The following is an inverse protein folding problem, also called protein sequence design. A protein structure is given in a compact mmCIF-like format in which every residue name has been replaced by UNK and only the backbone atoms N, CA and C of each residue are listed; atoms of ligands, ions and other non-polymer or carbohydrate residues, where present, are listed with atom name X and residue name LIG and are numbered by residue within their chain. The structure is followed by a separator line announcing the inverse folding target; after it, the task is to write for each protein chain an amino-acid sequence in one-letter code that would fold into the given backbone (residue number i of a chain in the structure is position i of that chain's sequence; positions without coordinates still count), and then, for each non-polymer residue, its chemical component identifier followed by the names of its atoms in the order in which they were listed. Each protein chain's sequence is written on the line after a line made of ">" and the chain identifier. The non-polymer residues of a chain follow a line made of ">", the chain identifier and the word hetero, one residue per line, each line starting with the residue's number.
data_IF_687820558296
#
_entry.id   IF_687820558296
#
_cell.length_a   1.000
_cell.length_b   1.000
_cell.length_c   1.000
_cell.angle_alpha   90.00
_cell.angle_beta   90.00
_cell.angle_gamma   90.00
#
_symmetry.space_group_name_H-M   'P 1'
#
loop_
_entity.id
_entity.type
_entity.pdbx_description
1 polymer ?
#
# COMPACT_ATOMS: atom_id res chain seq x y z
N UNK A 1 23.51 0.70 10.90
CA UNK A 1 22.45 0.31 9.42
C UNK A 1 22.22 -1.24 10.80
N UNK A 2 20.59 -0.80 10.85
CA UNK A 2 19.59 -2.15 11.64
C UNK A 2 19.24 -2.48 10.46
N UNK A 3 18.80 -3.77 10.51
CA UNK A 3 18.19 -4.75 9.27
C UNK A 3 17.28 -5.70 10.31
N UNK A 4 15.46 -5.58 9.82
CA UNK A 4 14.78 -6.27 10.44
C UNK A 4 13.57 -6.45 9.34
N UNK A 5 13.36 -7.89 9.67
CA UNK A 5 12.27 -8.44 9.07
C UNK A 5 10.84 -8.33 9.54
N UNK A 6 9.91 -7.81 9.06
CA UNK A 6 8.67 -6.98 9.45
C UNK A 6 7.84 -8.52 8.66
N UNK A 7 6.91 -8.59 9.00
CA UNK A 7 5.71 -9.61 8.49
C UNK A 7 3.87 -9.60 9.56
N UNK A 8 3.27 -9.02 8.85
CA UNK A 8 1.89 -8.45 8.98
C UNK A 8 1.21 -9.09 7.96
N UNK A 9 0.04 -10.02 8.63
CA UNK A 9 -0.13 -10.78 7.15
C UNK A 9 0.03 -11.00 6.13
N UNK A 10 -0.37 -10.48 5.14
CA UNK A 10 0.22 -10.46 3.77
C UNK A 10 1.20 -9.45 3.58
N UNK A 11 1.78 -8.70 4.69
CA UNK A 11 2.83 -8.02 4.13
C UNK A 11 3.50 -8.31 5.06
N UNK A 12 4.98 -8.78 3.81
CA UNK A 12 6.10 -9.25 4.71
C UNK A 12 7.41 -8.56 3.91
N UNK A 13 8.11 -7.69 4.38
CA UNK A 13 9.47 -6.82 3.72
C UNK A 13 10.43 -6.90 4.63
N UNK A 14 11.75 -6.66 4.61
CA UNK A 14 13.22 -6.52 5.41
C UNK A 14 13.40 -4.95 5.56
N UNK A 15 13.47 -4.38 6.16
CA UNK A 15 13.20 -2.68 6.59
C UNK A 15 15.26 -2.71 6.92
N UNK A 16 16.10 -1.82 6.53
CA UNK A 16 16.58 -1.19 6.75
C UNK A 16 16.87 -0.26 6.51
N UNK A 17 17.77 0.25 7.69
CA UNK A 17 17.68 1.74 8.51
C UNK A 17 19.13 2.06 9.56
N UNK A 18 19.26 3.81 9.24
CA UNK A 18 20.37 3.85 9.90
C UNK A 18 20.23 3.73 11.78
N UNK A 19 19.17 3.80 12.10
CA UNK A 19 18.46 4.25 13.69
C UNK A 19 17.27 2.96 13.54
N UNK A 20 17.23 2.58 15.26
CA UNK A 20 15.86 1.95 15.00
C UNK A 20 14.49 2.85 15.24
N UNK A 21 14.73 3.99 15.23
CA UNK A 21 13.38 5.13 15.28
C UNK A 21 12.85 4.82 13.99
N UNK A 22 13.75 4.83 12.96
CA UNK A 22 13.31 4.64 11.60
C UNK A 22 12.94 3.46 11.56
N UNK A 23 13.09 2.34 11.63
CA UNK A 23 12.53 1.07 12.45
C UNK A 23 11.14 0.86 12.18
N UNK A 24 10.86 2.21 13.47
CA UNK A 24 9.38 1.67 14.43
C UNK A 24 8.60 2.63 12.97
N UNK A 25 9.31 3.50 12.70
CA UNK A 25 8.32 4.63 11.78
C UNK A 25 7.91 4.02 10.44
N UNK A 26 8.71 3.15 9.88
CA UNK A 26 8.63 2.38 8.66
C UNK A 26 7.27 1.32 9.08
N UNK A 27 7.19 0.61 10.34
CA UNK A 27 6.26 -0.33 10.97
C UNK A 27 4.96 0.23 11.11
N UNK A 28 4.91 1.63 11.42
CA UNK A 28 3.43 1.83 11.44
C UNK A 28 3.12 2.57 10.32
N UNK A 29 4.15 3.05 9.84
CA UNK A 29 3.37 3.88 8.18
C UNK A 29 3.24 2.27 7.45
N UNK A 30 3.80 1.23 6.94
CA UNK A 30 3.53 -0.03 6.94
C UNK A 30 1.96 -0.56 7.36
N UNK A 31 1.44 -0.61 8.46
CA UNK A 31 0.54 -0.60 9.46
C UNK A 31 -0.63 0.07 8.98
N UNK A 32 -0.29 1.75 9.00
CA UNK A 32 -1.58 2.61 8.20
C UNK A 32 -1.57 2.20 7.06
N UNK A 33 -1.07 2.11 6.06
CA UNK A 33 -1.05 1.93 4.71
C UNK A 33 -1.82 0.75 4.34
N UNK A 34 -1.43 0.10 5.40
CA UNK A 34 -2.71 -1.20 5.06
C UNK A 34 -3.91 -1.05 5.42
N UNK A 35 -4.16 -0.42 6.79
CA UNK A 35 -5.98 -0.15 6.98
C UNK A 35 -6.29 0.60 6.07
N UNK A 36 -5.62 1.59 5.62
CA UNK A 36 -6.21 2.79 4.77
C UNK A 36 -7.09 1.86 3.34
N UNK A 37 -6.25 1.04 2.95
CA UNK A 37 -6.36 -0.10 1.66
C UNK A 37 -7.68 -0.89 2.32
N UNK A 38 -7.29 -1.57 2.98
CA UNK A 38 -8.29 -2.02 3.47
C UNK A 38 -9.83 -2.16 3.65
N UNK A 39 -10.08 -0.40 4.42
CA UNK A 39 -10.92 0.31 4.81
C UNK A 39 -11.52 0.66 3.42
N UNK A 40 -10.61 1.19 2.28
CA UNK A 40 -10.98 1.28 1.07
C UNK A 40 -12.05 0.60 0.42
N UNK A 41 -11.25 -0.78 0.09
CA UNK A 41 -11.67 -1.93 -0.25
C UNK A 41 -13.26 -2.35 0.27
N UNK A 42 -13.35 -2.27 1.34
CA UNK A 42 -14.55 -2.24 2.54
C UNK A 42 -15.15 -1.77 1.80
N UNK A 43 -15.36 -0.24 1.97
CA UNK A 43 -16.13 0.63 0.56
C UNK A 43 -16.22 0.49 -0.71
N UNK A 44 -15.55 0.18 -1.32
CA UNK A 44 -15.44 0.24 -2.62
C UNK A 44 -14.62 -1.42 -3.48
N UNK A 45 -15.04 -2.36 -2.97
CA UNK A 45 -15.06 -3.74 -3.43
C UNK A 45 -14.15 -4.23 -4.82
N UNK A 46 -14.64 -3.20 -5.53
CA UNK A 46 -14.31 -3.22 -6.78
C UNK A 46 -12.90 -3.19 -7.13
N UNK A 47 -12.25 -1.96 -5.98
CA UNK A 47 -10.84 -1.67 -6.33
C UNK A 47 -10.16 -2.76 -6.09
N UNK A 48 -10.19 -4.07 -5.30
CA UNK A 48 -9.99 -5.13 -5.53
C UNK A 48 -9.74 -6.66 -6.69
N UNK A 49 -10.47 -5.88 -6.86
CA UNK A 49 -11.28 -7.05 -8.13
C UNK A 49 -10.63 -6.74 -9.54
N UNK A 50 -10.62 -5.45 -10.00
CA UNK A 50 -10.36 -4.70 -11.07
C UNK A 50 -9.02 -4.98 -11.68
N UNK A 51 -8.98 -6.03 -12.73
CA UNK A 51 -7.68 -6.09 -13.72
C UNK A 51 -7.28 -4.85 -14.47
N UNK A 52 -8.07 -3.86 -14.53
CA UNK A 52 -8.24 -2.88 -15.51
C UNK A 52 -8.19 -1.41 -14.69
N UNK A 53 -7.36 -0.20 -15.41
CA UNK A 53 -7.23 0.98 -14.51
C UNK A 53 -8.14 1.75 -14.13
N UNK A 54 -8.44 1.84 -13.29
CA UNK A 54 -9.55 2.23 -11.82
C UNK A 54 -9.03 3.47 -11.47
N UNK A 55 -9.93 4.67 -11.67
CA UNK A 55 -9.65 6.41 -11.52
C UNK A 55 -9.89 6.07 -10.02
N UNK A 56 -9.91 6.65 -8.93
CA UNK A 56 -10.14 6.66 -7.72
C UNK A 56 -10.96 8.38 -7.54
N UNK A 57 -10.93 8.99 -6.57
CA UNK A 57 -11.62 10.09 -6.04
C UNK A 57 -10.22 10.78 -5.50
N UNK A 58 -10.40 12.09 -5.73
CA UNK A 58 -9.33 13.16 -5.16
C UNK A 58 -9.22 12.98 -3.33
N UNK A 59 -10.20 12.59 -2.65
CA UNK A 59 -10.39 12.27 -1.30
C UNK A 59 -10.00 11.03 -0.74
N UNK A 60 -10.17 10.62 -1.77
CA UNK A 60 -9.46 8.85 -1.29
C UNK A 60 -7.92 8.59 -0.54
N UNK A 61 -8.16 7.96 0.60
CA UNK A 61 -6.17 7.90 0.99
C UNK A 61 -5.29 8.36 0.36
N UNK A 62 -4.10 8.81 0.15
CA UNK A 62 -3.15 8.71 -0.50
C UNK A 62 -2.01 7.58 -0.94
N UNK A 63 -2.29 6.08 -0.50
CA UNK A 63 -2.11 5.13 -0.47
C UNK A 63 -2.71 4.59 -1.44
N UNK A 64 -4.14 4.67 -1.75
CA UNK A 64 -5.39 4.47 -2.52
C UNK A 64 -5.08 5.02 -3.93
N UNK A 65 -4.75 6.53 -3.79
CA UNK A 65 -4.62 7.27 -5.18
C UNK A 65 -3.05 6.70 -5.59
N UNK A 66 -1.85 6.84 -5.20
CA UNK A 66 -1.18 6.50 -5.67
C UNK A 66 -0.90 4.77 -6.26
N UNK A 67 -1.75 4.01 -5.78
CA UNK A 67 -1.91 2.37 -6.19
C UNK A 67 -2.72 2.83 -7.89
N UNK A 68 -3.59 3.74 -7.72
CA UNK A 68 -5.14 4.27 -8.50
C UNK A 68 -3.76 4.31 -10.15
N UNK A 69 -2.94 5.63 -9.86
CA UNK A 69 -2.01 6.03 -10.66
C UNK A 69 -1.01 5.23 -11.32
N UNK A 70 -0.59 4.34 -10.21
CA UNK A 70 0.47 3.78 -10.96
C UNK A 70 -0.10 2.43 -11.80
N UNK A 71 -1.42 1.97 -11.18
CA UNK A 71 -2.40 1.25 -12.31
C UNK A 71 -2.22 1.59 -13.29
N UNK A 72 -3.37 3.16 -13.51
CA UNK A 72 -3.28 3.58 -14.55
C UNK A 72 -2.32 3.92 -15.87
N UNK A 73 -0.82 4.14 -14.92
CA UNK A 73 0.12 4.48 -15.79
C UNK A 73 0.67 3.13 -16.79
N UNK A 74 0.36 1.77 -15.64
CA UNK A 74 0.91 0.33 -16.18
C UNK A 74 -0.62 -0.34 -16.56
N UNK A 75 -1.50 0.68 -17.12
CA UNK A 75 -2.54 -0.46 -17.91
C UNK A 75 -2.89 -1.44 -16.70
N UNK A 76 -3.28 -1.40 -16.07
CA UNK A 76 -3.45 -2.50 -15.10
C UNK A 76 -4.01 -2.13 -14.15
N UNK A 77 -5.14 -2.94 -13.34
CA UNK A 77 -5.72 -2.35 -11.88
C UNK A 77 -4.75 -2.45 -11.06
N UNK A 78 -5.41 -1.70 -10.03
CA UNK A 78 -4.38 -0.79 -8.91
C UNK A 78 -4.15 -1.65 -7.60
N UNK A 79 -4.93 -2.54 -7.30
CA UNK A 79 -3.53 -4.29 -6.68
C UNK A 79 -2.80 -4.30 -7.16
N UNK A 80 -2.60 -4.13 -8.42
CA UNK A 80 -1.15 -4.75 -9.00
C UNK A 80 -0.16 -4.01 -8.43
N UNK A 81 -0.02 -2.31 -8.01
CA UNK A 81 0.80 -2.01 -7.67
C UNK A 81 1.62 -1.82 -6.49
N UNK A 82 0.20 -2.75 -5.42
CA UNK A 82 0.39 -2.62 -3.82
C UNK A 82 1.36 -2.64 -3.10
N UNK A 83 2.55 -3.58 -3.91
CA UNK A 83 3.99 -4.08 -2.87
C UNK A 83 4.92 -3.82 -3.81
N UNK A 84 5.11 -2.13 -4.36
CA UNK A 84 6.18 -1.61 -5.04
C UNK A 84 7.03 -0.77 -3.54
#
# INVERSE_FOLDING_TARGET
>A
MFREHFAFRETITTILADSKEFIEAAKQGLLSARAEVEAYIQTEPYFQMTYEPLSVSDDAPLTVRRMADAGFAAGVGPLAAVAA
#
